data_IF_724733037860
#
_entry.id   IF_724733037860
#
_cell.length_a   1.000
_cell.length_b   1.000
_cell.length_c   1.000
_cell.angle_alpha   90.00
_cell.angle_beta   90.00
_cell.angle_gamma   90.00
#
_symmetry.space_group_name_H-M   'P 1'
#
loop_
_entity.id
_entity.type
_entity.pdbx_description
1 polymer ?
#
# COMPACT_ATOMS: atom_id res chain seq x y z
N UNK A 1 -14.59 1.91 -0.15
CA UNK A 1 -15.48 3.82 -1.05
C UNK A 1 -15.40 4.53 -0.20
N UNK A 2 -14.82 5.50 -1.46
CA UNK A 2 -15.00 7.00 -0.80
C UNK A 2 -15.96 7.50 -1.45
N UNK A 3 -17.52 8.13 -1.37
CA UNK A 3 -17.85 8.62 -2.18
C UNK A 3 -17.96 10.42 -2.33
N UNK A 4 -17.35 11.08 -2.90
CA UNK A 4 -16.73 12.12 -3.38
C UNK A 4 -17.93 13.43 -3.57
N UNK A 5 -19.35 13.22 -4.13
CA UNK A 5 -20.23 13.88 -4.15
C UNK A 5 -21.34 12.94 -4.04
N UNK A 6 -22.27 14.56 -3.74
CA UNK A 6 -23.68 13.92 -3.42
C UNK A 6 -24.66 14.16 -4.62
N UNK A 7 -26.05 12.86 -3.94
CA UNK A 7 -26.89 13.31 -5.51
C UNK A 7 -27.70 14.96 -5.77
N UNK A 8 -27.70 15.44 -6.31
CA UNK A 8 -28.25 16.63 -6.07
C UNK A 8 -27.06 17.76 -6.23
N UNK A 9 -25.66 17.71 -6.31
CA UNK A 9 -24.36 18.50 -6.23
C UNK A 9 -24.03 18.90 -7.66
N UNK A 10 -23.84 20.22 -7.88
CA UNK A 10 -23.55 20.71 -9.18
C UNK A 10 -21.51 20.40 -9.05
N UNK A 11 -21.42 19.66 -10.33
CA UNK A 11 -19.98 19.53 -10.67
C UNK A 11 -19.64 20.59 -11.48
N UNK A 12 -18.46 20.87 -11.44
CA UNK A 12 -17.94 21.54 -12.59
C UNK A 12 -17.24 20.38 -13.57
N UNK A 13 -16.91 20.54 -14.86
CA UNK A 13 -16.66 19.73 -15.57
C UNK A 13 -15.41 19.28 -14.89
N UNK A 14 -15.22 17.92 -14.92
CA UNK A 14 -13.70 17.19 -14.74
C UNK A 14 -13.90 16.88 -13.12
N UNK A 15 -15.00 17.34 -12.11
CA UNK A 15 -15.26 17.09 -11.07
C UNK A 15 -14.88 15.24 -10.31
N UNK A 16 -14.27 15.03 -9.32
CA UNK A 16 -14.33 13.20 -9.17
C UNK A 16 -15.87 13.29 -8.07
N UNK A 17 -16.47 12.09 -8.30
CA UNK A 17 -17.80 11.89 -8.27
C UNK A 17 -17.31 10.55 -7.58
N UNK A 18 -16.55 9.92 -7.59
CA UNK A 18 -16.40 8.59 -7.24
C UNK A 18 -14.95 7.67 -6.97
N UNK A 19 -14.18 7.71 -5.59
CA UNK A 19 -13.43 7.05 -6.14
C UNK A 19 -13.25 5.38 -5.42
N UNK A 20 -12.66 4.35 -6.25
CA UNK A 20 -12.42 2.79 -6.13
C UNK A 20 -11.85 2.40 -6.08
N UNK A 21 -11.49 1.64 -5.14
CA UNK A 21 -10.02 0.73 -4.57
C UNK A 21 -10.28 -0.55 -5.03
N UNK A 22 -9.88 -1.16 -6.06
CA UNK A 22 -9.26 -2.41 -6.56
C UNK A 22 -8.79 -2.98 -5.47
N UNK A 23 -10.06 -4.67 -5.02
CA UNK A 23 -9.39 -5.50 -4.16
C UNK A 23 -8.31 -6.60 -4.61
N UNK A 24 -8.27 -6.96 -6.02
CA UNK A 24 -8.17 -8.02 -6.53
C UNK A 24 -6.48 -7.82 -6.96
N UNK A 25 -5.93 -6.21 -6.74
CA UNK A 25 -4.25 -5.71 -6.90
C UNK A 25 -4.24 -5.00 -5.95
N UNK A 26 -3.50 -6.05 -4.36
CA UNK A 26 -3.58 -5.44 -3.21
C UNK A 26 -1.86 -5.34 -2.85
N UNK A 27 -1.41 -4.66 -2.83
CA UNK A 27 0.18 -4.72 -2.62
C UNK A 27 0.15 -4.03 -1.37
N UNK A 28 1.91 -3.90 -0.24
CA UNK A 28 2.04 -3.28 0.91
C UNK A 28 3.06 -3.47 0.58
N UNK A 29 3.68 -1.82 1.06
CA UNK A 29 5.17 -1.73 1.09
C UNK A 29 5.58 -1.54 2.40
N UNK A 30 7.00 -1.91 2.72
CA UNK A 30 7.89 -1.80 3.77
C UNK A 30 8.95 -1.74 3.83
N UNK A 31 9.30 -1.04 4.61
CA UNK A 31 11.06 -0.26 4.74
C UNK A 31 11.63 -1.41 5.83
N UNK A 32 13.12 -1.83 5.09
CA UNK A 32 14.06 -2.99 5.57
C UNK A 32 15.28 -1.58 5.77
N UNK A 33 15.94 -1.86 7.14
CA UNK A 33 17.35 -1.51 6.56
C UNK A 33 18.27 -1.56 5.77
N UNK A 34 18.93 -0.97 5.06
CA UNK A 34 19.91 -1.43 4.12
C UNK A 34 20.48 -2.37 4.24
N UNK A 35 21.18 -2.66 5.05
CA UNK A 35 22.34 -4.15 5.93
C UNK A 35 21.32 -5.37 5.19
N UNK A 36 20.25 -5.20 4.79
CA UNK A 36 19.65 -6.75 4.73
C UNK A 36 18.35 -6.39 3.65
N UNK A 37 18.46 -4.62 3.11
CA UNK A 37 17.83 -4.90 1.78
C UNK A 37 18.50 -5.97 0.80
N UNK A 38 19.72 -6.00 0.44
CA UNK A 38 20.63 -7.06 -0.11
C UNK A 38 20.41 -8.42 -0.35
N UNK A 39 19.46 -8.84 0.71
CA UNK A 39 19.19 -10.59 1.09
C UNK A 39 17.70 -10.47 0.53
N UNK A 40 17.14 -9.59 0.09
CA UNK A 40 15.40 -9.83 -0.53
C UNK A 40 15.91 -9.62 -1.76
N UNK A 41 15.51 -11.04 -2.50
CA UNK A 41 15.35 -10.55 -3.90
C UNK A 41 13.83 -10.45 -4.40
N UNK A 42 13.51 -9.79 -5.68
CA UNK A 42 12.32 -9.59 -6.58
C UNK A 42 11.76 -11.32 -7.02
N UNK A 43 10.64 -11.60 -6.55
CA UNK A 43 9.98 -12.36 -6.72
C UNK A 43 10.10 -13.90 -5.54
N UNK A 44 11.18 -13.17 -4.29
CA UNK A 44 11.11 -14.21 -2.78
C UNK A 44 9.92 -14.07 -2.42
N UNK A 45 9.19 -15.34 -1.91
CA UNK A 45 8.00 -15.87 -1.52
C UNK A 45 7.92 -15.15 0.49
N UNK A 46 7.12 -14.57 0.37
CA UNK A 46 7.22 -13.71 2.24
C UNK A 46 5.91 -14.17 2.72
N UNK A 47 5.79 -14.19 3.97
CA UNK A 47 4.78 -14.47 4.64
C UNK A 47 4.02 -13.18 5.54
N UNK A 48 3.33 -12.15 5.75
CA UNK A 48 2.77 -11.28 5.93
C UNK A 48 2.20 -11.83 7.26
N UNK A 49 2.62 -11.41 8.53
CA UNK A 49 1.57 -11.63 9.79
C UNK A 49 1.06 -10.54 10.29
N UNK A 50 -0.54 -10.08 10.48
CA UNK A 50 -1.20 -9.20 11.20
C UNK A 50 -1.24 -9.57 12.33
N UNK A 51 -0.69 -8.09 12.58
CA UNK A 51 -0.66 -7.57 14.76
C UNK A 51 -2.47 -8.16 15.09
N UNK A 52 -2.96 -7.34 13.55
CA UNK A 52 -4.87 -7.40 14.42
C UNK A 52 -5.17 -8.89 14.18
N UNK A 53 -4.43 -9.75 13.38
CA UNK A 53 -5.00 -11.33 13.06
C UNK A 53 -3.63 -12.03 12.86
N UNK A 54 -3.30 -12.45 14.15
CA UNK A 54 -1.88 -12.87 14.55
C UNK A 54 -1.82 -14.82 13.62
N UNK A 55 -3.77 -15.08 13.41
CA UNK A 55 -3.86 -16.35 13.04
C UNK A 55 -3.81 -16.27 11.64
N UNK A 56 -4.14 -15.54 11.03
CA UNK A 56 -3.86 -15.12 9.31
C UNK A 56 -2.33 -15.31 9.04
N UNK A 57 -1.52 -16.36 8.56
CA UNK A 57 -0.67 -16.23 7.56
C UNK A 57 -0.91 -16.16 6.08
N UNK A 58 -0.30 -14.58 5.70
CA UNK A 58 -0.75 -14.40 4.25
C UNK A 58 0.25 -14.32 3.53
N UNK A 59 0.46 -15.44 2.48
CA UNK A 59 1.69 -15.70 1.62
C UNK A 59 1.65 -14.71 0.69
N UNK A 60 2.67 -13.95 0.52
CA UNK A 60 2.78 -12.98 -0.52
C UNK A 60 4.09 -13.57 -1.32
N UNK A 61 4.28 -12.65 -2.52
CA UNK A 61 5.53 -12.76 -3.58
C UNK A 61 6.41 -10.85 -3.66
N UNK A 62 7.62 -10.84 -3.18
CA UNK A 62 8.37 -9.59 -3.76
C UNK A 62 8.12 -9.05 -4.84
N UNK A 63 7.49 -7.79 -5.29
CA UNK A 63 7.17 -7.53 -6.58
C UNK A 63 7.72 -6.44 -7.18
N UNK A 64 8.65 -5.64 -6.29
CA UNK A 64 9.28 -4.28 -6.50
C UNK A 64 10.38 -4.37 -5.11
N UNK A 65 11.53 -3.89 -5.43
CA UNK A 65 12.34 -3.54 -4.68
C UNK A 65 12.92 -2.29 -4.90
N UNK A 66 12.86 -0.56 -4.70
CA UNK A 66 13.43 0.39 -4.67
C UNK A 66 14.97 0.20 -4.92
N UNK A 67 15.15 0.96 -5.73
CA UNK A 67 16.91 1.32 -6.02
C UNK A 67 17.38 2.56 -5.29
N UNK A 68 16.60 3.57 -4.67
CA UNK A 68 16.38 4.10 -4.46
C UNK A 68 16.08 4.39 -2.50
N UNK A 69 16.89 4.52 -1.66
CA UNK A 69 16.45 4.52 0.01
C UNK A 69 15.49 5.76 0.02
N UNK A 70 14.25 5.42 0.58
CA UNK A 70 13.43 6.52 0.48
C UNK A 70 13.42 6.56 2.57
N UNK A 71 13.77 7.61 2.44
CA UNK A 71 13.64 7.95 4.20
C UNK A 71 12.24 8.17 4.63
N UNK A 72 11.48 6.87 5.27
CA UNK A 72 10.09 7.09 5.71
C UNK A 72 9.91 9.12 6.01
N UNK A 73 8.50 9.39 5.32
CA UNK A 73 8.55 11.24 5.48
C UNK A 73 7.95 11.20 7.30
N UNK A 74 8.89 11.92 7.82
CA UNK A 74 8.38 12.47 9.05
C UNK A 74 6.95 13.60 8.43
N UNK A 75 5.70 12.72 8.80
CA UNK A 75 4.73 13.08 9.30
C UNK A 75 4.11 12.29 9.88
N UNK A 76 4.34 12.14 11.20
CA UNK A 76 3.48 12.10 12.17
C UNK A 76 2.13 13.42 12.39
N UNK A 77 1.21 13.30 11.96
CA UNK A 77 0.03 14.16 11.81
C UNK A 77 -0.06 13.85 13.54
N UNK A 78 -0.30 15.36 14.25
CA UNK A 78 -0.67 15.22 15.75
C UNK A 78 -2.10 15.52 15.30
#
# INVERSE_FOLDING_TARGET
QLRVAQPGEVLGAGGRVLNLVDLSDVYMTFFLPETVAGKVALGSEVRILLDAAPHLVIPAKVSFVSSVAQFTPKTVET
#
